data_IF_025346157216
#
_entry.id   IF_025346157216
#
_cell.length_a   1.000
_cell.length_b   1.000
_cell.length_c   1.000
_cell.angle_alpha   90.00
_cell.angle_beta   90.00
_cell.angle_gamma   90.00
#
_symmetry.space_group_name_H-M   'P 1'
#
loop_
_entity.id
_entity.type
_entity.pdbx_description
1 polymer ?
#
# COMPACT_ATOMS: atom_id res chain seq x y z
N UNK A 1 4.74 -2.52 -12.92
CA UNK A 1 5.06 -2.46 -11.76
C UNK A 1 5.18 -4.15 -11.08
N UNK A 2 5.75 -4.50 -10.68
CA UNK A 2 5.87 -5.65 -10.67
C UNK A 2 5.60 -5.62 -9.42
N UNK A 3 4.10 -6.92 -9.29
CA UNK A 3 3.48 -7.09 -7.62
C UNK A 3 2.38 -6.35 -7.61
N UNK A 4 2.30 -5.36 -8.10
CA UNK A 4 1.09 -4.58 -8.05
C UNK A 4 -0.06 -4.66 -9.32
N UNK A 5 -1.01 -4.87 -8.82
CA UNK A 5 -2.23 -5.13 -10.07
C UNK A 5 -3.03 -3.54 -10.37
N UNK A 6 -3.21 -3.14 -11.46
CA UNK A 6 -4.07 -1.50 -11.52
C UNK A 6 -5.21 -2.47 -12.20
N UNK A 7 -6.51 -1.65 -11.80
CA UNK A 7 -7.81 -1.20 -12.12
C UNK A 7 -8.36 -0.25 -12.06
N UNK A 8 -9.69 0.02 -12.53
CA UNK A 8 -10.35 1.34 -12.45
C UNK A 8 -10.54 1.45 -10.51
N UNK A 9 -10.09 0.87 -10.30
CA UNK A 9 -10.51 0.96 -8.16
C UNK A 9 -9.12 1.13 -7.58
N UNK A 10 -7.79 1.44 -8.20
CA UNK A 10 -6.64 1.24 -8.11
C UNK A 10 -5.29 0.57 -8.34
N UNK A 11 -3.95 0.50 -7.37
CA UNK A 11 -3.10 -0.30 -7.41
C UNK A 11 -3.64 -1.36 -6.04
N UNK A 12 -3.32 -2.23 -6.18
CA UNK A 12 -3.76 -3.07 -5.25
C UNK A 12 -2.39 -4.42 -5.35
N UNK A 13 -2.40 -4.68 -3.73
CA UNK A 13 -1.13 -5.96 -3.66
C UNK A 13 -1.40 -6.13 -2.37
N UNK A 14 -1.17 -7.33 -2.52
CA UNK A 14 -1.31 -8.73 -1.02
C UNK A 14 0.27 -8.78 -0.79
N UNK A 15 0.25 -8.69 0.66
CA UNK A 15 1.81 -9.01 1.21
C UNK A 15 1.32 -10.05 2.34
N UNK A 16 2.07 -10.94 2.47
CA UNK A 16 1.73 -12.25 3.06
C UNK A 16 3.18 -12.68 3.63
N UNK A 17 2.67 -12.50 5.46
CA UNK A 17 4.09 -12.51 6.31
C UNK A 17 4.27 -13.97 6.67
N UNK A 18 5.18 -14.15 7.82
CA UNK A 18 5.07 -15.08 8.87
C UNK A 18 4.22 -15.04 9.81
N UNK A 19 4.09 -13.85 10.30
CA UNK A 19 3.50 -13.72 12.17
C UNK A 19 2.72 -12.34 11.82
N UNK A 20 1.73 -12.07 12.65
CA UNK A 20 1.33 -11.00 12.91
C UNK A 20 2.39 -9.62 13.46
N UNK A 21 3.39 -9.98 14.09
CA UNK A 21 4.07 -8.78 14.43
C UNK A 21 4.96 -8.43 13.26
N UNK A 22 5.06 -9.44 12.36
CA UNK A 22 5.94 -9.50 11.15
C UNK A 22 4.46 -8.12 10.01
N UNK A 23 3.39 -8.75 10.19
CA UNK A 23 2.51 -7.96 9.12
C UNK A 23 2.58 -6.52 10.12
N UNK A 24 2.45 -6.40 11.28
CA UNK A 24 2.52 -5.24 11.86
C UNK A 24 3.77 -3.97 11.63
N UNK A 25 4.69 -4.55 11.95
CA UNK A 25 6.26 -4.31 11.52
C UNK A 25 6.25 -3.20 9.84
N UNK A 26 5.63 -4.32 9.19
CA UNK A 26 5.49 -3.61 7.73
C UNK A 26 4.36 -2.32 7.76
N UNK A 27 3.31 -2.79 8.50
CA UNK A 27 2.32 -1.50 8.41
C UNK A 27 2.67 -0.18 9.20
N UNK A 28 3.64 -0.32 10.11
CA UNK A 28 4.30 0.72 10.64
C UNK A 28 5.12 1.62 9.89
N UNK A 29 5.91 0.45 9.06
CA UNK A 29 6.60 1.14 8.07
C UNK A 29 5.62 2.01 6.83
N UNK A 30 5.07 1.11 6.55
CA UNK A 30 4.10 1.79 5.64
C UNK A 30 3.42 3.00 5.83
N UNK A 31 2.76 2.95 7.15
CA UNK A 31 2.01 4.43 7.62
C UNK A 31 3.13 5.54 7.64
N UNK A 32 4.66 5.45 7.96
CA UNK A 32 5.14 6.40 8.21
C UNK A 32 5.41 6.83 6.37
N UNK A 33 5.45 6.56 5.81
CA UNK A 33 6.02 6.15 4.33
C UNK A 33 4.89 7.32 3.92
N UNK A 34 3.71 6.88 4.32
CA UNK A 34 2.17 7.41 3.93
C UNK A 34 2.30 8.80 4.40
N UNK A 35 2.55 8.96 5.89
CA UNK A 35 2.36 10.50 6.20
C UNK A 35 3.57 11.55 5.45
N UNK A 36 4.69 11.13 5.14
CA UNK A 36 5.84 11.27 4.30
C UNK A 36 5.58 11.67 2.80
N UNK A 37 4.82 11.23 2.36
CA UNK A 37 3.95 11.45 1.02
C UNK A 37 2.82 12.35 0.75
N UNK A 38 2.26 12.54 2.13
CA UNK A 38 0.77 12.82 2.56
C UNK A 38 0.21 12.00 1.24
N UNK A 39 -0.13 10.91 1.58
CA UNK A 39 -1.20 9.93 0.53
C UNK A 39 -1.29 8.94 1.27
N UNK A 40 -2.01 8.18 1.69
CA UNK A 40 -2.34 7.38 3.02
C UNK A 40 -3.44 6.22 2.00
N UNK A 41 -3.18 5.12 2.26
CA UNK A 41 -3.61 3.67 1.26
C UNK A 41 -5.12 3.44 2.16
N UNK A 42 -5.57 2.67 1.63
CA UNK A 42 -7.03 1.84 1.40
C UNK A 42 -6.28 0.53 1.71
N UNK A 43 -6.65 -0.32 3.38
CA UNK A 43 -5.70 -1.48 3.55
C UNK A 43 -6.53 -2.06 4.66
N UNK A 44 -5.83 -3.20 4.45
CA UNK A 44 -6.96 -4.23 5.67
C UNK A 44 -5.64 -5.16 6.29
N UNK A 45 -5.87 -5.09 7.57
CA UNK A 45 -5.28 -6.67 7.92
C UNK A 45 -6.18 -7.98 8.79
N UNK A 46 -5.20 -9.34 8.47
CA UNK A 46 -5.68 -10.21 9.10
C UNK A 46 -4.94 -10.94 8.91
N UNK A 47 -4.33 -11.41 10.56
CA UNK A 47 -3.53 -12.05 10.74
C UNK A 47 -2.03 -11.91 10.10
N UNK A 48 -1.32 -12.70 9.35
CA UNK A 48 -0.05 -12.38 8.94
C UNK A 48 -0.39 -11.84 7.46
N UNK A 49 -1.75 -11.30 6.63
CA UNK A 49 -2.04 -10.55 5.68
C UNK A 49 -2.38 -9.52 5.63
N UNK A 50 -1.66 -8.42 4.84
CA UNK A 50 -2.14 -7.20 4.78
C UNK A 50 -2.63 -6.94 3.02
N UNK A 51 -3.66 -6.57 2.82
CA UNK A 51 -4.33 -5.86 1.54
C UNK A 51 -4.16 -4.57 1.45
N UNK A 52 -3.25 -3.62 0.43
CA UNK A 52 -2.85 -2.49 -0.07
C UNK A 52 -3.98 -1.92 -1.08
N UNK A 53 -4.54 -1.32 -1.12
CA UNK A 53 -5.21 -0.37 -2.35
C UNK A 53 -4.62 0.76 -2.02
N UNK A 54 -4.45 1.34 -3.51
CA UNK A 54 -3.87 3.00 -3.68
C UNK A 54 -4.54 3.43 -4.73
N UNK A 55 -5.27 4.95 -4.49
CA UNK A 55 -5.79 5.55 -5.44
C UNK A 55 -5.71 6.87 -4.73
N UNK A 56 -6.10 8.08 -6.15
CA UNK A 56 -6.39 9.55 -5.23
C UNK A 56 -7.62 9.54 -5.67
N UNK A 57 -8.54 9.67 -4.31
CA UNK A 57 -9.67 9.89 -4.31
C UNK A 57 -10.32 11.03 -4.52
N UNK A 58 -9.71 12.25 -4.63
CA UNK A 58 -9.86 13.44 -5.05
C UNK A 58 -10.04 12.99 -6.98
N UNK A 59 -9.39 12.77 -7.15
CA UNK A 59 -9.49 12.18 -8.88
C UNK A 59 -10.08 10.96 -9.47
N UNK A 60 -10.22 10.02 -8.39
CA UNK A 60 -11.00 8.78 -8.28
C UNK A 60 -9.98 8.32 -9.56
N UNK A 61 -9.20 7.50 -9.51
CA UNK A 61 -7.90 7.34 -10.42
C UNK A 61 -6.54 6.94 -9.62
N UNK A 62 -5.78 6.46 -10.58
CA UNK A 62 -4.71 5.84 -10.02
C UNK A 62 -3.60 7.59 -10.53
N UNK A 63 -2.62 7.59 -10.13
CA UNK A 63 -2.32 8.69 -10.09
C UNK A 63 -0.57 8.70 -10.05
N UNK A 64 0.14 9.56 -10.14
CA UNK A 64 1.36 9.65 -9.65
C UNK A 64 2.04 9.50 -8.23
N UNK A 65 1.29 10.11 -7.72
CA UNK A 65 1.25 9.83 -6.15
C UNK A 65 0.92 8.47 -5.65
N UNK A 66 0.25 7.74 -6.37
CA UNK A 66 -0.14 6.42 -5.89
C UNK A 66 1.20 5.30 -6.26
N UNK A 67 1.69 5.76 -7.35
CA UNK A 67 3.27 4.79 -8.17
C UNK A 67 4.09 5.70 -7.09
N UNK A 68 4.56 6.89 -6.47
CA UNK A 68 5.51 6.57 -5.81
C UNK A 68 4.97 5.92 -4.42
N UNK A 69 4.06 5.95 -4.10
CA UNK A 69 3.72 5.52 -2.72
C UNK A 69 4.57 4.02 -3.25
N UNK A 70 3.62 3.46 -4.02
CA UNK A 70 3.50 1.98 -4.26
C UNK A 70 5.42 1.86 -4.35
N UNK A 71 5.85 2.50 -4.88
CA UNK A 71 7.29 2.48 -5.35
C UNK A 71 8.25 2.10 -3.91
N UNK A 72 7.44 3.52 -2.71
CA UNK A 72 8.03 3.57 -1.80
C UNK A 72 7.95 2.55 -1.08
N UNK A 73 7.31 1.58 -0.97
CA UNK A 73 6.92 1.03 -0.34
C UNK A 73 7.26 -0.84 -1.00
N UNK A 74 7.62 -0.63 -2.30
CA UNK A 74 8.44 -1.64 -2.47
C UNK A 74 9.77 -1.97 -2.02
N UNK A 75 10.48 -0.39 -1.96
CA UNK A 75 11.66 -0.35 -1.19
C UNK A 75 12.26 -0.90 0.18
N UNK A 76 10.89 -1.15 0.98
CA UNK A 76 10.82 -1.53 2.15
C UNK A 76 11.81 -2.92 2.70
#
# INVERSE_FOLDING_TARGET
MSGWREDDTGLHRRFVFADFAEAWAFMSKVAVLAEEHDHHPDWSNSWNTVDITLISHDKRCVTERDRRLAAAIDAL
#
